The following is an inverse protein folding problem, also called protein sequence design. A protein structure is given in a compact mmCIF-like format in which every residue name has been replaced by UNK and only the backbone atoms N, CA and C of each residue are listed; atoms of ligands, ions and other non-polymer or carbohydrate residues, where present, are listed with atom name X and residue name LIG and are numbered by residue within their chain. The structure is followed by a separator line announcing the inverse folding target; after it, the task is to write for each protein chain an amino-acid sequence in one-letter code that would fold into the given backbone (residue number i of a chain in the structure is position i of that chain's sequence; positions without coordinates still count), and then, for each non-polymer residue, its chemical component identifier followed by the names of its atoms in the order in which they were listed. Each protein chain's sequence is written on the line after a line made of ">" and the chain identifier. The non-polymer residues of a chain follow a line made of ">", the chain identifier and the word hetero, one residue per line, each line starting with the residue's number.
data_IF_668537745358
#
_entry.id   IF_668537745358
#
_cell.length_a   1.000
_cell.length_b   1.000
_cell.length_c   1.000
_cell.angle_alpha   90.00
_cell.angle_beta   90.00
_cell.angle_gamma   90.00
#
_symmetry.space_group_name_H-M   'P 1'
#
loop_
_entity.id
_entity.type
_entity.pdbx_description
1 polymer ?
#
# COMPACT_ATOMS: atom_id res chain seq x y z
N UNK A 1 4.47 1.86 -7.76
CA UNK A 1 5.15 2.61 -8.77
C UNK A 1 5.04 4.08 -8.26
N UNK A 2 6.10 5.51 -8.27
CA UNK A 2 5.78 6.62 -8.26
C UNK A 2 4.33 6.71 -7.54
N UNK A 3 4.29 8.15 -7.16
CA UNK A 3 2.62 8.55 -6.53
C UNK A 3 2.00 9.33 -7.46
N UNK A 4 2.55 9.60 -8.49
CA UNK A 4 1.67 10.62 -9.48
C UNK A 4 0.08 10.17 -9.74
N UNK A 5 -0.01 8.58 -9.91
CA UNK A 5 -1.44 8.49 -10.22
C UNK A 5 -2.28 8.78 -9.28
N UNK A 6 -1.33 8.57 -7.80
CA UNK A 6 -2.75 9.13 -6.30
C UNK A 6 -3.00 9.97 -6.47
N UNK A 7 -1.99 11.01 -6.72
CA UNK A 7 -2.24 12.67 -7.04
C UNK A 7 -2.78 12.75 -7.75
N UNK A 8 -3.13 12.32 -8.91
CA UNK A 8 -3.90 12.79 -9.71
C UNK A 8 -5.69 12.28 -9.53
N UNK A 9 -5.28 11.57 -8.57
CA UNK A 9 -6.71 11.03 -8.20
C UNK A 9 -6.77 9.59 -7.35
N UNK A 10 -7.53 9.33 -5.96
CA UNK A 10 -7.21 7.90 -5.49
C UNK A 10 -8.72 7.94 -4.85
N UNK A 11 -9.06 5.93 -4.87
CA UNK A 11 -9.88 5.80 -3.89
C UNK A 11 -10.17 6.37 -2.71
N UNK A 12 -11.45 7.11 -2.38
CA UNK A 12 -11.45 7.45 -0.93
C UNK A 12 -11.21 6.78 0.39
N UNK A 13 -10.09 7.69 1.31
CA UNK A 13 -8.98 7.43 2.09
C UNK A 13 -8.09 5.94 2.03
N UNK A 14 -7.73 5.48 0.43
CA UNK A 14 -6.36 5.33 0.21
C UNK A 14 -5.53 6.06 0.72
N UNK A 15 -4.32 5.14 0.69
CA UNK A 15 -2.96 5.71 0.96
C UNK A 15 -2.02 5.59 -0.49
N UNK A 16 -1.28 6.25 -0.57
CA UNK A 16 -0.07 6.46 -1.67
C UNK A 16 1.30 5.76 -0.93
N UNK A 17 1.36 4.39 -1.43
CA UNK A 17 2.76 3.95 -0.89
C UNK A 17 3.56 3.87 -2.63
N UNK A 18 4.80 4.65 -2.25
CA UNK A 18 6.00 4.54 -3.63
C UNK A 18 7.13 3.55 -3.38
N UNK A 19 6.83 2.52 -4.30
CA UNK A 19 7.83 1.40 -4.82
C UNK A 19 9.04 1.47 -4.36
N UNK A 20 9.70 2.48 -4.97
CA UNK A 20 11.27 3.11 -4.63
C UNK A 20 11.12 3.81 -3.40
N UNK A 21 11.25 4.65 -3.07
CA UNK A 21 11.46 5.07 -1.31
C UNK A 21 10.55 4.26 -0.45
N UNK A 22 9.14 4.01 0.12
CA UNK A 22 9.14 3.15 0.80
C UNK A 22 9.00 1.82 0.64
N UNK A 23 9.48 1.36 -0.12
CA UNK A 23 9.77 -0.38 -0.23
C UNK A 23 11.03 -0.98 -0.61
N UNK A 24 11.85 0.00 -1.33
CA UNK A 24 13.32 -0.94 -1.05
C UNK A 24 14.29 -0.51 -0.17
N UNK A 25 15.29 -1.07 -0.12
CA UNK A 25 16.40 -0.20 0.58
C UNK A 25 17.23 0.44 -0.15
N UNK A 26 18.05 2.30 0.99
CA UNK A 26 17.85 3.34 -0.18
C UNK A 26 19.65 2.62 -0.83
N UNK A 27 20.63 2.28 -0.48
CA UNK A 27 21.67 1.69 -0.88
C UNK A 27 21.98 0.28 -1.41
N UNK A 28 21.36 -0.87 -0.76
CA UNK A 28 21.56 -2.27 -1.04
C UNK A 28 20.86 -2.75 -2.45
N UNK A 29 20.95 -3.25 -3.30
CA UNK A 29 19.68 -4.04 -3.83
C UNK A 29 19.26 -5.27 -3.24
N UNK A 30 18.12 -4.55 -2.34
CA UNK A 30 17.64 -5.30 -1.07
C UNK A 30 16.06 -4.60 -1.35
N UNK A 31 14.89 -5.17 -0.57
CA UNK A 31 14.12 -4.74 -0.12
C UNK A 31 14.13 -3.99 1.44
N UNK A 32 13.35 -3.48 1.90
CA UNK A 32 13.24 -2.52 3.52
C UNK A 32 13.37 -3.61 4.34
N UNK A 33 14.08 -3.09 5.59
CA UNK A 33 14.10 -3.70 6.48
C UNK A 33 12.68 -4.48 7.40
N UNK A 34 12.31 -5.40 7.76
CA UNK A 34 11.11 -5.68 8.66
C UNK A 34 10.63 -4.73 10.22
N UNK A 35 12.05 -3.83 10.75
CA UNK A 35 11.74 -2.81 11.26
C UNK A 35 11.13 -1.59 10.68
N UNK A 36 11.32 -1.28 9.27
CA UNK A 36 11.11 -0.70 8.15
C UNK A 36 9.33 -0.64 7.75
N UNK A 37 9.33 -1.79 7.58
CA UNK A 37 8.30 -2.38 7.54
C UNK A 37 6.96 -2.16 8.50
N UNK A 38 7.67 -2.19 9.56
CA UNK A 38 6.76 -2.16 11.29
C UNK A 38 6.18 -0.30 10.95
N UNK A 39 7.67 0.32 10.52
CA UNK A 39 7.50 1.60 10.61
C UNK A 39 6.23 2.24 9.95
N UNK A 40 6.55 1.80 8.67
CA UNK A 40 5.31 1.56 7.17
C UNK A 40 3.96 1.31 7.69
N UNK A 41 3.83 0.48 8.42
CA UNK A 41 2.69 0.10 8.84
C UNK A 41 2.19 1.13 10.00
N UNK A 42 2.45 1.34 11.07
CA UNK A 42 2.47 2.41 11.98
C UNK A 42 2.14 3.26 11.20
N UNK A 43 2.75 4.15 10.62
CA UNK A 43 2.61 5.54 10.13
C UNK A 43 1.34 5.38 8.90
N UNK A 44 0.59 4.42 8.73
CA UNK A 44 0.00 4.39 7.83
C UNK A 44 -1.48 3.84 8.51
N UNK A 45 -1.02 3.78 9.99
CA UNK A 45 -2.70 3.47 11.05
C UNK A 45 -2.83 1.75 10.84
N UNK A 46 -2.31 0.90 10.56
CA UNK A 46 -2.34 -0.16 10.21
C UNK A 46 -2.15 -1.24 11.44
N UNK A 47 -2.77 -1.94 11.90
CA UNK A 47 -2.59 -2.86 13.13
C UNK A 47 -2.33 -4.21 12.57
N UNK A 48 -2.23 -5.45 13.27
CA UNK A 48 -2.36 -6.69 13.03
C UNK A 48 -3.52 -7.10 12.23
N UNK A 49 -4.70 -7.15 13.01
CA UNK A 49 -6.24 -6.84 12.92
C UNK A 49 -6.13 -5.95 11.79
N UNK A 50 -6.07 -5.34 10.97
CA UNK A 50 -6.79 -4.35 9.89
C UNK A 50 -6.75 -5.66 8.83
N UNK A 51 -7.82 -5.31 8.36
CA UNK A 51 -7.78 -5.89 6.66
C UNK A 51 -7.21 -4.93 5.76
N UNK A 52 -5.83 -4.81 4.95
CA UNK A 52 -5.53 -4.41 4.05
C UNK A 52 -5.47 -4.91 2.75
N UNK A 53 -6.01 -3.78 1.71
CA UNK A 53 -6.57 -3.60 0.30
C UNK A 53 -5.57 -2.96 -0.46
N UNK A 54 -4.89 -4.14 -1.12
CA UNK A 54 -4.03 -3.13 -2.05
C UNK A 54 -4.57 -3.36 -3.63
N UNK A 55 -4.21 -1.85 -4.56
CA UNK A 55 -4.86 -1.80 -5.52
C UNK A 55 -3.42 -0.94 -6.31
N UNK A 56 -3.57 -1.04 -7.99
CA UNK A 56 -2.71 -0.32 -8.79
C UNK A 56 -2.83 0.06 -9.86
N UNK A 57 -2.48 0.87 -10.46
CA UNK A 57 -2.14 1.15 -12.06
C UNK A 57 -1.08 -0.59 -12.83
N UNK A 58 -1.31 -0.36 -14.13
CA UNK A 58 -0.57 -1.49 -14.57
C UNK A 58 -1.07 -2.91 -14.34
N UNK A 59 -2.28 -3.28 -14.43
CA UNK A 59 -2.84 -4.36 -13.56
C UNK A 59 -2.60 -4.92 -12.76
N UNK A 60 -2.48 -4.23 -11.46
CA UNK A 60 -2.29 -4.42 -10.09
C UNK A 60 -0.36 -4.63 -10.12
N UNK A 61 0.34 -4.53 -11.10
CA UNK A 61 1.90 -5.42 -10.94
C UNK A 61 2.59 -4.74 -9.27
N UNK A 62 2.32 -3.70 -9.44
CA UNK A 62 3.43 -3.58 -7.96
C UNK A 62 2.62 -3.57 -7.09
N UNK A 63 0.98 -3.28 -7.16
CA UNK A 63 0.01 -3.90 -5.80
C UNK A 63 0.58 -5.25 -5.27
N UNK A 64 0.79 -5.99 -6.36
CA UNK A 64 0.90 -7.42 -6.08
C UNK A 64 2.05 -7.94 -5.76
N UNK A 65 3.62 -6.43 -5.85
CA UNK A 65 4.83 -7.10 -5.42
C UNK A 65 4.12 -6.46 -3.70
N UNK A 66 3.52 -5.57 -3.20
CA UNK A 66 3.61 -5.00 -2.13
C UNK A 66 2.77 -6.00 -1.48
N UNK A 67 1.74 -6.90 -2.10
CA UNK A 67 0.66 -8.01 -1.09
C UNK A 67 2.07 -8.86 -1.03
N UNK A 68 3.30 -9.40 -1.89
CA UNK A 68 3.73 -10.18 -1.52
C UNK A 68 4.54 -9.54 -0.02
N UNK A 69 5.17 -8.21 0.15
CA UNK A 69 5.85 -7.61 0.79
C UNK A 69 4.91 -7.99 2.85
N UNK A 70 3.58 -7.87 2.19
CA UNK A 70 2.45 -8.37 3.79
C UNK A 70 2.68 -9.20 3.71
N UNK A 71 2.51 -10.78 2.81
CA UNK A 71 2.60 -11.99 3.03
C UNK A 71 4.08 -12.41 3.51
N UNK A 72 4.91 -12.13 3.06
CA UNK A 72 6.65 -12.14 3.54
C UNK A 72 7.21 -11.79 5.23
N UNK A 73 6.39 -10.84 5.50
CA UNK A 73 6.21 -10.33 7.03
C UNK A 73 5.40 -10.37 7.50
N UNK A 74 4.00 -11.60 7.22
CA UNK A 74 3.24 -12.16 8.18
C UNK A 74 1.87 -11.51 8.25
N UNK A 75 1.40 -10.62 7.41
CA UNK A 75 0.16 -9.46 7.52
C UNK A 75 -0.71 -10.87 6.92
N UNK A 76 -1.10 -11.66 6.84
CA UNK A 76 -2.33 -12.31 6.27
C UNK A 76 -3.46 -11.85 6.13
N UNK A 77 -3.91 -10.60 6.59
CA UNK A 77 -5.33 -9.85 6.80
C UNK A 77 -5.18 -9.05 5.17
N UNK A 78 -4.44 -9.51 4.23
CA UNK A 78 -3.98 -8.76 3.06
C UNK A 78 -4.79 -9.37 1.61
N UNK A 79 -5.49 -7.99 0.88
CA UNK A 79 -6.20 -8.64 -0.10
C UNK A 79 -6.14 -7.87 -1.27
N UNK A 80 -6.21 -8.34 -2.99
CA UNK A 80 -5.92 -7.35 -3.62
C UNK A 80 -7.19 -6.84 -4.05
N UNK A 81 -7.58 -5.79 -4.58
CA UNK A 81 -8.48 -5.30 -5.17
C UNK A 81 -8.67 -5.99 -7.00
N UNK A 82 -9.61 -7.00 -7.39
CA UNK A 82 -9.45 -7.60 -8.34
C UNK A 82 -9.59 -6.43 -9.63
N UNK A 83 -8.74 -6.31 -10.90
CA UNK A 83 -9.12 -5.59 -11.36
C UNK A 83 -8.05 -4.27 -11.50
N UNK A 84 -7.87 -3.99 -9.91
CA UNK A 84 -6.98 -2.74 -9.48
C UNK A 84 -7.73 -1.56 -10.23
N UNK A 85 -6.89 -0.20 -10.25
CA UNK A 85 -7.10 0.95 -10.43
C UNK A 85 -7.85 0.87 -11.99
N UNK A 86 -7.53 0.17 -12.56
CA UNK A 86 -7.97 0.06 -13.99
C UNK A 86 -9.38 -0.23 -14.15
N UNK A 87 -9.66 -1.32 -13.66
CA UNK A 87 -11.06 -1.57 -13.78
C UNK A 87 -12.23 -0.47 -12.94
N UNK A 88 -11.83 -0.11 -11.73
CA UNK A 88 -12.05 1.40 -10.76
C UNK A 88 -12.42 2.09 -11.69
N UNK A 89 -11.61 3.03 -13.08
CA UNK A 89 -12.00 3.91 -13.56
C UNK A 89 -12.76 3.07 -15.23
N UNK A 90 -12.93 2.19 -15.59
CA UNK A 90 -13.73 1.81 -16.45
C UNK A 90 -15.14 1.43 -16.06
N UNK A 91 -15.24 0.87 -14.53
CA UNK A 91 -16.60 1.22 -14.00
C UNK A 91 -16.83 2.29 -13.08
N UNK A 92 -16.47 3.19 -13.59
CA UNK A 92 -16.92 5.16 -13.21
C UNK A 92 -17.23 5.02 -11.78
N UNK A 93 -16.24 4.23 -11.13
CA UNK A 93 -16.39 4.65 -9.84
C UNK A 93 -15.17 6.00 -9.58
N UNK A 94 -15.77 6.72 -8.00
CA UNK A 94 -15.48 7.44 -7.67
C UNK A 94 -14.11 7.57 -7.62
N UNK A 95 -13.66 8.90 -7.67
CA UNK A 95 -11.91 8.53 -7.20
C UNK A 95 -11.84 10.72 -6.50
N UNK A 96 -10.96 10.44 -5.50
CA UNK A 96 -10.94 11.54 -4.86
C UNK A 96 -9.50 12.10 -4.72
N UNK A 97 -9.21 13.61 -4.26
CA UNK A 97 -7.83 14.36 -4.23
C UNK A 97 -7.90 14.57 -2.87
N UNK A 98 -8.84 14.43 -1.91
CA UNK A 98 -8.94 14.70 -0.81
C UNK A 98 -7.90 14.13 0.03
N UNK A 99 -7.10 14.34 1.17
CA UNK A 99 -6.11 13.54 2.00
C UNK A 99 -7.02 12.44 2.53
N UNK A 100 -6.34 11.42 2.52
CA UNK A 100 -6.90 10.27 3.51
C UNK A 100 -6.39 10.47 4.66
N UNK A 101 -7.30 10.36 6.10
CA UNK A 101 -7.50 10.59 7.00
C UNK A 101 -6.95 9.44 8.12
N UNK A 102 -5.56 9.34 8.40
CA UNK A 102 -4.97 8.26 9.20
C UNK A 102 -4.79 8.76 10.48
N UNK A 103 -5.07 7.74 11.64
CA UNK A 103 -4.73 8.08 12.59
C UNK A 103 -3.57 7.02 13.01
N UNK A 104 -2.13 7.16 13.23
CA UNK A 104 -1.20 6.93 13.46
C UNK A 104 -1.08 5.79 14.16
N UNK A 105 -0.89 4.49 14.18
CA UNK A 105 -0.92 3.56 15.06
C UNK A 105 0.98 3.27 15.85
N UNK A 106 1.09 2.12 16.69
CA UNK A 106 2.38 2.09 17.21
C UNK A 106 2.55 0.97 17.58
N UNK A 107 3.57 -0.25 17.61
CA UNK A 107 4.21 -1.11 18.10
C UNK A 107 3.44 -2.43 16.83
N UNK A 108 3.32 -2.26 15.81
CA UNK A 108 3.36 -3.30 14.76
C UNK A 108 4.31 -3.78 14.47
N UNK A 109 4.48 -5.31 14.70
CA UNK A 109 5.34 -6.79 14.86
C UNK A 109 5.45 -7.32 13.87
N UNK A 110 6.41 -7.26 12.89
CA UNK A 110 6.51 -8.57 11.79
C UNK A 110 6.41 -9.55 12.40
N UNK A 111 5.88 -11.02 11.98
CA UNK A 111 5.97 -12.31 12.15
C UNK A 111 7.85 -13.20 12.10
#
# INVERSE_FOLDING_TARGET
>A
EDTEAYERGHIRNALGVNWKSDLQDPLRRDFISGPDFEKLLDRSGVTKDTTVVLYGGNNNWFASYAYWYFRYYGHDNTKLLDGGRKKWELEGRELTKDPAKVVPTSGYKVA
#
